data_IF_165663489655
#
_entry.id   IF_165663489655
#
_cell.length_a   1.000
_cell.length_b   1.000
_cell.length_c   1.000
_cell.angle_alpha   90.00
_cell.angle_beta   90.00
_cell.angle_gamma   90.00
#
_symmetry.space_group_name_H-M   'P 1'
#
loop_
_entity.id
_entity.type
_entity.pdbx_description
1 polymer ?
#
# COMPACT_ATOMS: atom_id res chain seq x y z
N UNK A 1 0.04 18.32 -17.45
CA UNK A 1 -1.50 17.85 -17.82
C UNK A 1 -2.42 18.10 -16.56
N UNK A 2 -3.43 18.37 -16.26
CA UNK A 2 -4.73 18.35 -15.39
C UNK A 2 -5.13 16.57 -15.38
N UNK A 3 -4.78 16.64 -13.99
CA UNK A 3 -5.75 14.91 -13.78
C UNK A 3 -7.22 15.24 -13.72
N UNK A 4 -7.88 13.83 -14.27
CA UNK A 4 -9.38 13.99 -14.40
C UNK A 4 -9.88 13.96 -12.91
N UNK A 5 -10.49 14.03 -12.10
CA UNK A 5 -10.74 14.20 -10.74
C UNK A 5 -10.51 12.48 -10.20
N UNK A 6 -11.02 11.88 -10.64
CA UNK A 6 -11.02 10.11 -10.62
C UNK A 6 -8.97 9.95 -10.75
N UNK A 7 -8.29 10.43 -11.38
CA UNK A 7 -6.86 10.22 -11.35
C UNK A 7 -6.35 11.03 -9.89
N UNK A 8 -6.90 12.07 -9.66
CA UNK A 8 -6.78 13.11 -8.81
C UNK A 8 -7.51 12.30 -7.20
N UNK A 9 -8.27 11.86 -7.21
CA UNK A 9 -8.39 11.04 -6.01
C UNK A 9 -7.74 9.81 -5.69
N UNK A 10 -7.19 9.25 -6.70
CA UNK A 10 -6.08 7.97 -6.61
C UNK A 10 -5.02 8.33 -6.24
N UNK A 11 -3.85 9.65 -7.05
CA UNK A 11 -3.18 10.57 -6.36
C UNK A 11 -3.12 10.44 -4.94
N UNK A 12 -4.23 11.41 -4.57
CA UNK A 12 -4.41 11.70 -3.44
C UNK A 12 -4.46 10.73 -2.10
N UNK A 13 -5.12 9.11 -2.88
CA UNK A 13 -5.16 8.17 -1.47
C UNK A 13 -3.77 7.12 -1.98
N UNK A 14 -3.22 7.38 -2.88
CA UNK A 14 -1.84 6.80 -3.07
C UNK A 14 -0.58 7.58 -2.60
N UNK A 15 -0.83 8.42 -2.10
CA UNK A 15 0.74 9.38 -1.03
C UNK A 15 -0.10 9.53 0.17
N UNK A 16 -1.46 9.22 0.63
CA UNK A 16 -1.77 8.54 1.89
C UNK A 16 -1.36 6.79 2.43
N UNK A 17 -1.35 6.11 1.12
CA UNK A 17 -0.98 4.87 1.54
C UNK A 17 0.15 5.13 1.61
N UNK A 18 0.76 5.60 1.06
CA UNK A 18 3.02 5.81 1.41
C UNK A 18 3.05 6.54 2.76
N UNK A 19 2.25 7.43 3.15
CA UNK A 19 2.16 7.51 4.43
C UNK A 19 2.18 6.95 5.80
N UNK A 20 1.21 5.95 5.47
CA UNK A 20 0.80 4.75 6.19
C UNK A 20 1.40 3.99 6.03
N UNK A 21 1.85 3.68 5.26
CA UNK A 21 2.83 2.24 5.03
C UNK A 21 4.44 2.87 5.84
N UNK A 22 4.74 3.66 5.42
CA UNK A 22 5.94 4.49 6.67
C UNK A 22 5.57 4.82 7.87
N UNK A 23 4.16 4.95 8.29
CA UNK A 23 3.73 4.82 9.71
C UNK A 23 4.05 3.66 10.32
N UNK A 24 3.82 2.60 9.63
CA UNK A 24 4.01 0.96 10.02
C UNK A 24 5.27 0.72 10.05
N UNK A 25 6.62 1.18 9.61
CA UNK A 25 7.72 0.94 9.86
C UNK A 25 8.57 1.36 10.93
N UNK A 26 9.41 1.23 11.20
CA UNK A 26 10.59 1.14 12.40
C UNK A 26 10.67 3.18 11.85
N UNK A 27 10.24 3.69 10.64
CA UNK A 27 10.68 5.12 11.05
C UNK A 27 9.37 5.73 11.69
N UNK A 28 8.21 5.27 11.47
CA UNK A 28 7.27 5.38 12.20
C UNK A 28 6.63 5.31 13.50
N UNK A 29 5.87 4.24 13.58
CA UNK A 29 5.04 3.68 15.13
C UNK A 29 5.48 2.24 15.36
N UNK A 30 6.20 1.69 14.19
CA UNK A 30 7.12 0.22 14.79
C UNK A 30 7.79 -0.32 15.48
N UNK A 31 7.50 -0.78 17.31
CA UNK A 31 8.36 -0.39 18.07
C UNK A 31 8.71 -1.65 18.35
N UNK A 32 8.73 -3.26 17.30
CA UNK A 32 9.19 -4.15 17.88
C UNK A 32 10.63 -4.24 17.50
N UNK A 33 11.35 -5.01 18.04
CA UNK A 33 13.34 -4.87 18.01
C UNK A 33 13.05 -6.23 16.48
N UNK A 34 13.70 -5.91 15.26
CA UNK A 34 14.14 -6.71 14.68
C UNK A 34 14.50 -8.10 14.45
N UNK A 35 14.82 -8.54 16.23
CA UNK A 35 15.18 -9.84 16.37
C UNK A 35 14.26 -10.46 16.75
N UNK A 36 13.19 -9.87 16.57
CA UNK A 36 12.00 -10.80 16.77
C UNK A 36 11.17 -11.39 15.58
N UNK A 37 11.28 -10.52 14.34
CA UNK A 37 11.27 -11.15 13.02
C UNK A 37 11.43 -12.01 12.65
N UNK A 38 10.37 -13.01 12.12
CA UNK A 38 10.18 -14.24 11.38
C UNK A 38 10.62 -14.62 9.75
N UNK A 39 10.55 -15.79 9.49
CA UNK A 39 11.25 -15.94 8.06
C UNK A 39 10.16 -15.12 7.51
N UNK A 40 8.89 -15.39 7.68
CA UNK A 40 7.97 -14.68 7.03
C UNK A 40 7.79 -13.25 6.88
N UNK A 41 8.23 -12.45 7.80
CA UNK A 41 8.44 -11.18 8.16
C UNK A 41 9.49 -10.44 7.36
N UNK A 42 10.86 -11.50 7.39
CA UNK A 42 11.58 -11.06 6.21
C UNK A 42 11.19 -10.95 4.58
N UNK A 43 10.30 -11.99 4.54
CA UNK A 43 9.56 -12.28 2.64
C UNK A 43 8.54 -10.64 3.04
N UNK A 44 7.91 -10.64 3.65
CA UNK A 44 7.02 -9.57 3.94
C UNK A 44 7.32 -8.16 3.55
N UNK A 45 8.73 -8.04 4.06
CA UNK A 45 9.30 -6.63 4.00
C UNK A 45 9.44 -6.49 2.86
N UNK A 46 10.20 -7.64 1.66
CA UNK A 46 10.14 -7.41 0.27
C UNK A 46 8.84 -7.30 -0.35
N UNK A 47 8.04 -7.58 -0.07
CA UNK A 47 6.16 -7.63 -0.51
C UNK A 47 6.07 -5.59 -0.34
N UNK A 48 6.58 -5.51 1.01
CA UNK A 48 6.29 -3.97 1.74
C UNK A 48 7.13 -3.00 0.87
N UNK A 49 8.33 -3.06 0.27
CA UNK A 49 9.38 -2.52 -0.46
C UNK A 49 8.68 -2.54 -1.88
N UNK A 50 8.37 -3.65 -2.55
CA UNK A 50 7.80 -3.67 -4.16
C UNK A 50 6.75 -2.99 -3.72
N UNK A 51 5.70 -2.98 -3.22
CA UNK A 51 4.46 -2.11 -2.82
C UNK A 51 4.53 -0.85 -3.11
N UNK A 52 5.87 -0.22 -1.80
CA UNK A 52 5.62 0.76 -1.87
C UNK A 52 6.46 1.57 -3.33
N UNK A 53 7.21 0.72 -3.69
CA UNK A 53 7.85 1.38 -5.65
C UNK A 53 7.25 1.41 -6.67
N UNK A 54 5.87 0.23 -6.40
CA UNK A 54 4.56 0.26 -7.26
C UNK A 54 3.53 1.69 -7.13
N UNK A 55 3.24 2.04 -5.75
CA UNK A 55 2.77 3.08 -5.36
C UNK A 55 3.53 4.79 -5.91
N UNK A 56 4.66 4.84 -5.75
CA UNK A 56 5.55 5.72 -6.06
C UNK A 56 5.81 6.14 -7.74
N UNK A 57 6.00 4.59 -8.52
CA UNK A 57 5.63 4.45 -9.89
C UNK A 57 4.38 4.70 -10.17
N UNK A 58 3.40 3.99 -9.83
CA UNK A 58 2.03 4.91 -10.41
C UNK A 58 1.64 6.63 -10.01
N UNK A 59 2.06 6.66 -8.55
CA UNK A 59 1.92 8.43 -8.53
C UNK A 59 3.02 9.03 -9.90
N UNK A 60 3.65 9.24 -10.57
CA UNK A 60 4.69 9.50 -11.43
C UNK A 60 3.95 9.24 -12.72
N UNK A 61 3.72 7.94 -13.13
CA UNK A 61 3.21 7.90 -14.07
C UNK A 61 1.59 8.27 -14.51
N UNK A 62 0.53 8.19 -13.35
CA UNK A 62 -0.52 9.10 -13.37
C UNK A 62 -0.59 10.49 -14.61
N UNK A 63 0.38 11.51 -14.74
CA UNK A 63 0.49 12.32 -15.07
C UNK A 63 0.51 11.89 -16.89
N UNK A 64 0.86 10.88 -17.45
CA UNK A 64 1.71 10.33 -18.33
C UNK A 64 0.79 8.64 -18.87
N UNK A 65 0.92 8.07 -18.47
CA UNK A 65 0.71 6.90 -18.72
C UNK A 65 -0.87 6.42 -17.50
N UNK A 66 -1.55 6.82 -17.94
CA UNK A 66 -2.72 6.86 -16.44
C UNK A 66 -3.55 5.43 -16.59
N UNK A 67 -3.73 4.70 -17.68
CA UNK A 67 -3.80 3.15 -17.52
C UNK A 67 -2.58 2.23 -16.79
N UNK A 68 -1.42 2.42 -17.07
CA UNK A 68 -0.36 1.98 -16.82
C UNK A 68 -0.23 2.27 -15.24
N UNK A 69 -0.69 3.56 -14.85
CA UNK A 69 -0.39 3.89 -13.07
C UNK A 69 -1.67 3.17 -12.44
N UNK A 70 -2.83 3.17 -12.90
CA UNK A 70 -3.68 2.22 -12.74
C UNK A 70 -2.88 0.81 -12.31
N UNK A 71 -2.95 -0.26 -13.12
CA UNK A 71 -2.79 -1.43 -13.41
C UNK A 71 -1.32 -1.42 -12.01
N UNK A 72 -0.59 -0.89 -11.62
CA UNK A 72 0.25 -0.40 -10.71
C UNK A 72 0.04 -0.53 -9.12
N UNK A 73 -0.99 0.72 -9.41
CA UNK A 73 -1.74 0.64 -8.12
C UNK A 73 -2.39 -0.74 -7.79
N UNK A 74 -3.17 -0.86 -8.68
CA UNK A 74 -3.84 -2.22 -8.19
C UNK A 74 -3.17 -3.34 -7.38
N UNK A 75 -1.94 -3.76 -8.87
CA UNK A 75 -0.93 -5.06 -7.94
C UNK A 75 -0.18 -4.45 -6.85
N UNK A 76 0.23 -3.34 -6.27
CA UNK A 76 0.67 -3.17 -4.85
C UNK A 76 -0.43 -2.79 -4.06
N UNK A 77 -1.73 -2.77 -4.26
CA UNK A 77 -2.30 -2.94 -3.11
C UNK A 77 -2.82 -4.11 -3.00
N UNK A 78 -2.64 -5.10 -3.64
CA UNK A 78 -3.08 -6.93 -3.68
C UNK A 78 -1.75 -7.12 -3.16
N UNK A 79 -0.38 -6.96 -3.20
CA UNK A 79 0.75 -7.27 -2.96
C UNK A 79 0.83 -6.54 -1.53
N UNK A 80 0.60 -5.44 -1.37
CA UNK A 80 0.45 -4.81 0.27
C UNK A 80 -0.26 -5.13 1.44
N UNK A 81 -1.93 -5.94 1.07
CA UNK A 81 -2.56 -6.97 1.58
C UNK A 81 -1.78 -8.24 2.61
N UNK A 82 -0.45 -8.82 1.71
CA UNK A 82 0.06 -10.08 2.34
C UNK A 82 0.78 -9.69 3.77
N UNK A 83 1.28 -7.96 3.69
CA UNK A 83 2.37 -7.79 4.84
C UNK A 83 1.27 -8.23 6.30
N UNK A 84 0.23 -7.61 6.10
CA UNK A 84 -0.62 -6.66 6.87
C UNK A 84 -1.88 -8.43 7.74
N UNK A 85 -1.96 -9.26 6.28
CA UNK A 85 -2.07 -10.58 7.41
C UNK A 85 -1.40 -11.23 7.85
N UNK A 86 0.22 -11.59 7.24
CA UNK A 86 1.32 -11.74 7.91
C UNK A 86 1.89 -11.12 9.50
N UNK A 87 1.24 -10.03 9.47
CA UNK A 87 1.35 -9.43 10.78
C UNK A 87 0.20 -10.00 11.93
N UNK A 88 -1.10 -9.56 11.20
CA UNK A 88 -2.42 -10.14 11.81
C UNK A 88 -2.33 -11.24 12.87
N UNK A 89 -1.87 -12.32 11.63
CA UNK A 89 -1.62 -13.78 12.03
C UNK A 89 -0.66 -14.18 13.15
N UNK A 90 0.46 -13.33 13.10
CA UNK A 90 1.58 -13.47 15.06
C UNK A 90 2.63 -14.24 13.78
N UNK A 91 2.56 -14.28 11.96
CA UNK A 91 3.48 -14.71 11.65
C UNK A 91 5.00 -14.27 11.28
N UNK A 92 4.77 -12.60 11.54
CA UNK A 92 5.32 -11.71 10.77
C UNK A 92 6.49 -11.61 11.91
N UNK A 93 6.24 -11.75 13.44
CA UNK A 93 6.86 -10.99 14.19
C UNK A 93 6.25 -12.13 15.41
N UNK A 94 7.29 -12.52 16.62
CA UNK A 94 7.14 -13.49 17.83
C UNK A 94 6.10 -12.32 18.83
N UNK A 95 6.08 -11.15 18.94
CA UNK A 95 5.89 -10.34 19.59
C UNK A 95 4.60 -9.79 19.29
N UNK A 96 3.40 -9.33 20.36
CA UNK A 96 1.89 -9.01 20.59
C UNK A 96 2.47 -7.73 19.50
N UNK A 97 1.31 -7.18 18.33
CA UNK A 97 1.21 -6.46 17.58
C UNK A 97 0.85 -5.02 18.53
N UNK A 98 1.46 -3.79 18.34
CA UNK A 98 1.35 -2.72 19.11
C UNK A 98 0.36 -1.88 19.31
N UNK A 99 -0.34 -1.47 20.04
CA UNK A 99 -1.85 -1.22 19.92
C UNK A 99 -2.13 -0.52 18.66
N UNK A 100 -1.03 0.95 18.55
CA UNK A 100 -1.30 1.82 17.47
C UNK A 100 -0.92 1.32 15.64
N UNK A 101 0.10 0.40 15.85
CA UNK A 101 0.47 -0.55 14.67
C UNK A 101 -0.69 -0.92 14.52
N UNK A 102 -1.75 -1.82 15.18
CA UNK A 102 -2.52 -2.59 15.06
C UNK A 102 -3.99 -2.04 14.36
N UNK A 103 -4.16 -0.24 14.68
CA UNK A 103 -4.96 0.05 14.64
C UNK A 103 -5.21 0.78 13.12
N UNK A 104 -3.38 1.26 12.59
CA UNK A 104 -3.03 1.77 11.70
C UNK A 104 -3.35 0.71 10.31
N UNK A 105 -3.22 -0.38 10.94
CA UNK A 105 -2.97 -1.57 9.64
C UNK A 105 -4.49 -1.74 9.61
N UNK A 106 -5.65 -1.53 10.34
CA UNK A 106 -6.75 -2.26 9.40
C UNK A 106 -7.13 -0.21 8.96
N UNK A 107 -6.68 0.59 9.32
CA UNK A 107 -7.09 2.12 8.29
C UNK A 107 -6.40 1.49 7.21
N UNK A 108 -5.32 0.81 7.42
CA UNK A 108 -4.25 0.94 5.70
C UNK A 108 -5.00 -0.50 4.98
N UNK A 109 -5.67 -1.11 5.67
CA UNK A 109 -6.49 -2.20 5.02
C UNK A 109 -7.55 -1.34 3.83
N UNK A 110 -8.62 -0.83 4.83
CA UNK A 110 -9.36 0.18 4.17
C UNK A 110 -9.07 1.38 2.95
N UNK A 111 -7.75 1.80 3.24
CA UNK A 111 -7.30 2.59 2.35
C UNK A 111 -7.22 1.64 0.94
N UNK A 112 -6.28 0.77 1.31
CA UNK A 112 -5.66 -0.32 0.00
C UNK A 112 -7.20 -0.99 -0.74
N UNK A 113 -8.51 -1.02 -0.05
CA UNK A 113 -9.53 -1.42 -0.56
C UNK A 113 -10.11 -0.32 -1.70
N UNK A 114 -10.55 1.14 -0.87
CA UNK A 114 -10.34 2.36 -1.47
C UNK A 114 -9.58 2.66 -2.91
N UNK A 115 -8.02 2.42 -2.92
CA UNK A 115 -7.35 2.04 -3.71
C UNK A 115 -7.68 1.23 -4.76
N UNK A 116 -8.12 0.21 -4.80
CA UNK A 116 -8.45 -0.96 -5.36
C UNK A 116 -9.94 -0.67 -6.31
N UNK A 117 -10.50 0.39 -5.76
CA UNK A 117 -11.72 0.60 -6.08
C UNK A 117 -11.35 1.72 -7.26
N UNK A 118 -10.86 3.22 -6.61
CA UNK A 118 -10.32 3.93 -7.37
C UNK A 118 -9.63 3.58 -8.41
N UNK A 119 -8.39 2.86 -8.84
CA UNK A 119 -7.85 2.73 -9.78
C UNK A 119 -8.18 1.93 -10.64
N UNK A 120 -8.88 0.60 -10.34
CA UNK A 120 -10.13 0.15 -10.94
C UNK A 120 -10.64 0.74 -11.77
N UNK A 121 -11.76 1.82 -11.16
CA UNK A 121 -12.16 3.18 -12.15
C UNK A 121 -11.85 3.89 -13.20
N UNK A 122 -10.45 4.51 -12.79
CA UNK A 122 -9.17 4.92 -13.15
C UNK A 122 -8.73 4.21 -14.54
N UNK A 123 -8.52 2.77 -14.38
CA UNK A 123 -8.40 1.94 -15.64
C UNK A 123 -9.45 1.97 -16.61
N UNK A 124 -10.79 1.29 -16.45
CA UNK A 124 -11.68 1.79 -16.91
C UNK A 124 -11.91 2.96 -18.17
N UNK A 125 -12.09 3.89 -17.16
CA UNK A 125 -11.95 4.70 -17.61
C UNK A 125 -10.81 5.68 -18.95
N UNK A 126 -9.70 5.09 -18.86
CA UNK A 126 -8.74 4.89 -19.56
C UNK A 126 -8.81 3.75 -21.00
N UNK A 127 -9.76 2.84 -21.30
CA UNK A 127 -9.93 2.32 -22.05
C UNK A 127 -10.84 2.94 -23.28
N UNK A 128 -10.11 2.60 -24.89
CA UNK A 128 -11.18 3.55 -25.73
C UNK A 128 -12.79 2.59 -25.87
N UNK A 129 -13.56 3.53 -25.60
CA UNK A 129 -14.87 2.98 -26.13
C UNK A 129 -14.87 1.96 -27.46
#
# INVERSE_FOLDING_TARGET
>A
MRLSKSALALALVLVLNVVLLISLTPLGFESRPPTELKTVGYIAIGAVFAGLILYVASIILLFRRVKLASILAIIGSIVLLFPNVADQTGSFFSSPIPPVINTLEYIFIVVLLVTLFLASNVYKESEPS
#
